data_IF_860196082500
#
_entry.id   IF_860196082500
#
_cell.length_a   1.000
_cell.length_b   1.000
_cell.length_c   1.000
_cell.angle_alpha   90.00
_cell.angle_beta   90.00
_cell.angle_gamma   90.00
#
_symmetry.space_group_name_H-M   'P 1'
#
loop_
_entity.id
_entity.type
_entity.pdbx_description
1 polymer ?
#
# COMPACT_ATOMS: atom_id res chain seq x y z
N UNK A 1 15.63 16.21 -9.08
CA UNK A 1 15.83 15.11 -8.82
C UNK A 1 15.21 14.17 -8.69
N UNK A 2 15.17 13.15 -9.90
CA UNK A 2 13.51 12.65 -9.90
C UNK A 2 13.94 10.94 -9.80
N UNK A 3 13.47 9.89 -9.71
CA UNK A 3 13.50 8.54 -10.00
C UNK A 3 12.32 8.11 -10.68
N UNK A 4 12.47 7.35 -11.87
CA UNK A 4 11.19 6.70 -12.98
C UNK A 4 10.28 7.75 -13.15
N UNK A 5 10.38 8.02 -14.36
CA UNK A 5 8.97 8.62 -15.46
C UNK A 5 8.80 10.34 -15.11
N UNK A 6 9.80 10.71 -13.92
CA UNK A 6 10.38 11.82 -13.59
C UNK A 6 9.48 12.37 -12.08
N UNK A 7 9.40 11.54 -10.93
CA UNK A 7 8.86 12.19 -9.94
C UNK A 7 9.90 12.38 -9.10
N UNK A 8 9.63 13.30 -8.13
CA UNK A 8 10.41 14.02 -6.99
C UNK A 8 10.29 12.71 -5.81
N UNK A 9 11.72 11.90 -5.07
CA UNK A 9 11.48 11.45 -4.37
C UNK A 9 10.91 11.42 -3.19
N UNK A 10 10.76 12.90 -2.74
CA UNK A 10 10.22 13.65 -1.59
C UNK A 10 8.62 14.04 -1.79
N UNK A 11 7.99 13.28 -3.22
CA UNK A 11 6.47 13.66 -3.49
C UNK A 11 5.90 11.99 -3.42
N UNK A 12 7.04 11.07 -3.19
CA UNK A 12 6.61 9.19 -2.91
C UNK A 12 6.75 9.49 -1.48
N UNK A 13 7.14 9.83 -1.10
CA UNK A 13 7.31 10.14 0.68
C UNK A 13 6.01 10.89 1.29
N UNK A 14 5.68 11.91 0.18
CA UNK A 14 4.33 12.20 0.82
C UNK A 14 3.23 11.54 0.17
N UNK A 15 3.05 11.00 -0.67
CA UNK A 15 2.11 9.88 -0.91
C UNK A 15 2.18 8.73 -0.21
N UNK A 16 3.15 8.26 0.26
CA UNK A 16 3.57 7.32 1.58
C UNK A 16 2.96 7.70 2.29
N UNK A 17 3.45 9.17 3.31
CA UNK A 17 2.75 9.43 4.36
C UNK A 17 1.08 9.62 4.77
N UNK A 18 0.42 9.83 3.51
CA UNK A 18 -1.20 9.63 3.10
C UNK A 18 -1.36 8.41 3.50
N UNK A 19 -0.97 7.29 2.44
CA UNK A 19 -1.57 6.22 2.08
C UNK A 19 -1.58 5.43 3.47
N UNK A 20 -0.41 5.84 4.88
CA UNK A 20 -0.33 5.06 5.69
C UNK A 20 -0.25 5.93 6.75
N UNK A 21 -1.46 6.20 7.30
CA UNK A 21 -1.89 7.58 8.09
C UNK A 21 -0.57 7.59 9.45
N UNK A 22 -0.29 6.50 10.06
CA UNK A 22 0.78 6.06 11.24
C UNK A 22 2.31 6.89 10.87
N UNK A 23 2.61 7.18 9.40
CA UNK A 23 3.82 7.79 9.75
C UNK A 23 3.99 9.46 10.03
N UNK A 24 2.27 9.73 9.75
CA UNK A 24 2.37 11.30 10.54
C UNK A 24 2.52 11.49 11.89
N UNK A 25 2.45 10.64 12.55
CA UNK A 25 2.52 10.46 14.40
C UNK A 25 4.59 10.38 14.54
N UNK A 26 4.95 10.05 13.29
CA UNK A 26 6.13 9.92 13.84
C UNK A 26 7.61 10.88 12.91
N UNK A 27 7.98 11.97 13.27
CA UNK A 27 8.73 12.62 12.75
C UNK A 27 8.98 12.65 11.05
N UNK A 28 7.77 13.34 10.51
CA UNK A 28 7.39 13.45 8.96
C UNK A 28 8.26 14.80 8.71
N UNK A 29 8.30 15.66 9.09
CA UNK A 29 8.66 17.43 9.09
C UNK A 29 10.50 16.91 8.59
N UNK A 30 11.10 15.66 9.83
CA UNK A 30 12.60 15.78 9.25
C UNK A 30 12.70 14.72 8.16
N UNK A 31 11.74 13.58 8.07
CA UNK A 31 12.35 13.21 7.05
C UNK A 31 12.06 14.13 5.64
N UNK A 32 10.68 14.83 5.57
CA UNK A 32 10.55 16.09 3.98
C UNK A 32 11.55 16.74 4.32
N UNK A 33 12.20 16.79 5.38
CA UNK A 33 13.30 18.16 5.10
C UNK A 33 14.70 17.40 4.81
N UNK A 34 14.83 15.85 4.51
CA UNK A 34 16.08 15.36 3.88
C UNK A 34 15.90 15.04 2.17
N UNK A 35 16.97 15.61 1.41
CA UNK A 35 17.23 15.04 0.46
C UNK A 35 17.59 13.44 0.14
N UNK A 36 16.91 12.45 -0.64
CA UNK A 36 16.63 11.52 -1.33
C UNK A 36 17.06 11.53 -2.30
N UNK A 37 18.35 11.10 -2.75
CA UNK A 37 18.40 10.76 -4.41
C UNK A 37 18.11 9.10 -5.03
N UNK A 38 17.61 8.31 -3.83
CA UNK A 38 17.55 6.89 -4.32
C UNK A 38 16.57 6.07 -3.41
N UNK A 39 15.35 5.84 -3.93
CA UNK A 39 14.72 4.87 -3.50
C UNK A 39 14.80 4.64 -2.54
N UNK A 40 15.42 2.96 -1.84
CA UNK A 40 15.59 2.48 -1.11
C UNK A 40 16.50 3.43 0.40
N UNK A 41 16.89 4.55 0.11
CA UNK A 41 17.41 5.14 1.04
C UNK A 41 16.43 6.20 1.55
N UNK A 42 15.85 6.43 0.49
CA UNK A 42 14.07 6.99 1.82
C UNK A 42 13.69 5.69 2.67
N UNK A 43 13.51 4.47 1.97
CA UNK A 43 12.76 3.43 2.52
C UNK A 43 13.38 2.93 3.74
N UNK A 44 15.33 3.11 4.13
CA UNK A 44 15.86 3.29 5.11
C UNK A 44 15.51 4.00 6.23
N UNK A 45 15.60 5.28 6.12
CA UNK A 45 15.27 6.05 6.53
C UNK A 45 13.61 6.08 7.04
N UNK A 46 12.54 5.59 6.89
CA UNK A 46 11.36 5.50 7.45
C UNK A 46 11.68 4.32 8.02
N UNK A 47 12.13 3.02 7.91
CA UNK A 47 11.92 2.07 8.60
C UNK A 47 12.79 2.45 9.84
N UNK A 48 14.09 2.62 9.41
CA UNK A 48 15.19 2.62 10.51
C UNK A 48 14.17 4.01 11.74
N UNK A 49 13.52 4.94 11.47
CA UNK A 49 12.84 5.73 12.22
C UNK A 49 11.27 4.58 12.68
N UNK A 50 10.93 3.89 12.05
CA UNK A 50 9.63 3.52 12.47
C UNK A 50 9.86 2.35 12.93
N UNK A 51 10.96 1.26 12.97
CA UNK A 51 11.55 0.66 13.85
C UNK A 51 11.97 1.53 15.44
N UNK A 52 12.55 2.30 15.10
CA UNK A 52 13.21 2.85 16.49
C UNK A 52 12.05 3.28 17.19
N UNK A 53 10.52 3.65 16.60
CA UNK A 53 9.70 4.15 17.59
C UNK A 53 8.98 2.61 17.99
N UNK A 54 9.29 1.37 17.20
CA UNK A 54 8.38 0.45 17.37
C UNK A 54 9.19 0.01 18.34
N UNK A 55 10.64 0.08 18.86
CA UNK A 55 11.69 -0.65 19.77
C UNK A 55 11.09 -0.01 21.28
N UNK A 56 10.67 0.99 21.46
CA UNK A 56 10.24 1.77 22.67
C UNK A 56 8.99 1.23 23.20
N UNK A 57 8.90 0.61 22.26
CA UNK A 57 7.56 -0.46 23.01
C UNK A 57 7.01 -1.55 22.93
N UNK A 58 8.77 -1.91 22.56
CA UNK A 58 9.19 -3.59 22.43
C UNK A 58 9.22 -3.82 21.21
N UNK A 59 9.17 -5.45 20.88
CA UNK A 59 9.47 -6.19 19.97
C UNK A 59 7.43 -7.43 19.99
N UNK A 60 6.89 -7.13 18.83
CA UNK A 60 5.72 -7.81 19.36
C UNK A 60 5.82 -9.58 19.63
N UNK A 61 5.16 -9.71 20.43
CA UNK A 61 5.47 -11.10 20.73
C UNK A 61 4.57 -11.53 20.90
N UNK A 62 4.34 -13.28 20.09
CA UNK A 62 3.15 -14.21 20.38
C UNK A 62 3.36 -15.52 20.49
N UNK A 63 2.10 -16.25 21.34
CA UNK A 63 2.17 -17.38 21.99
C UNK A 63 2.45 -18.60 21.10
N UNK A 64 3.62 -19.54 20.71
CA UNK A 64 3.61 -20.35 19.97
C UNK A 64 3.39 -21.66 20.62
N UNK A 65 2.70 -22.52 20.21
CA UNK A 65 2.39 -23.98 21.11
C UNK A 65 3.81 -25.10 20.65
N UNK A 66 4.83 -25.03 21.72
CA UNK A 66 5.46 -26.42 21.65
C UNK A 66 4.98 -27.67 22.39
N UNK A 67 5.56 -28.43 21.82
CA UNK A 67 5.04 -29.92 22.34
C UNK A 67 6.76 -30.30 22.83
N UNK A 68 6.78 -30.85 23.80
CA UNK A 68 8.24 -31.61 24.64
C UNK A 68 8.17 -32.57 25.74
N UNK A 69 9.24 -33.62 25.30
CA UNK A 69 9.71 -34.58 26.51
C UNK A 69 10.18 -33.95 27.33
N UNK A 70 9.61 -33.78 28.50
CA UNK A 70 10.34 -32.92 30.22
C UNK A 70 10.40 -34.12 30.62
N UNK A 71 11.48 -33.75 32.01
CA UNK A 71 11.64 -34.50 33.28
C UNK A 71 10.32 -33.84 33.92
N UNK A 72 10.26 -32.61 33.88
CA UNK A 72 8.83 -32.26 34.65
C UNK A 72 7.69 -31.68 34.01
N UNK A 73 6.85 -31.27 34.55
CA UNK A 73 5.50 -30.66 34.44
C UNK A 73 5.23 -29.44 33.84
N UNK A 74 5.30 -29.10 32.49
CA UNK A 74 5.07 -27.75 31.88
C UNK A 74 4.29 -27.90 31.40
N UNK A 75 2.64 -26.77 31.08
CA UNK A 75 1.86 -26.45 30.81
C UNK A 75 0.51 -27.71 30.77
N UNK A 76 0.13 -28.16 29.63
CA UNK A 76 -0.90 -29.08 29.60
C UNK A 76 0.23 -30.51 29.29
N UNK A 77 -0.30 -31.81 29.96
CA UNK A 77 0.20 -32.63 29.82
C UNK A 77 -0.65 -33.43 28.60
N UNK A 78 0.00 -34.12 27.68
CA UNK A 78 -0.12 -35.25 27.07
C UNK A 78 -0.37 -36.63 27.30
N UNK A 79 -1.41 -37.12 27.81
CA UNK A 79 -1.19 -38.51 28.59
C UNK A 79 -0.82 -39.75 27.27
N UNK A 80 -1.38 -39.75 26.38
CA UNK A 80 -0.98 -40.06 25.08
C UNK A 80 0.56 -40.27 25.15
N UNK A 81 1.10 -39.54 24.89
CA UNK A 81 2.64 -38.95 24.73
C UNK A 81 3.24 -39.73 25.58
N UNK A 82 3.19 -39.70 27.13
CA UNK A 82 3.59 -39.64 28.39
C UNK A 82 3.94 -41.32 28.49
N UNK A 83 2.40 -41.58 28.15
CA UNK A 83 2.15 -43.27 28.07
C UNK A 83 3.86 -43.59 27.52
N UNK A 84 3.47 -43.11 25.77
CA UNK A 84 4.59 -43.92 25.08
C UNK A 84 5.43 -43.67 25.10
N UNK A 85 6.15 -42.55 25.75
CA UNK A 85 7.47 -42.53 26.56
C UNK A 85 7.99 -43.51 27.49
N UNK A 86 6.88 -43.68 28.76
CA UNK A 86 6.93 -44.59 30.12
C UNK A 86 7.22 -46.36 29.27
N UNK A 87 6.52 -46.67 28.01
CA UNK A 87 6.49 -47.61 27.58
C UNK A 87 7.90 -47.71 27.20
N UNK A 88 8.29 -47.02 26.54
CA UNK A 88 9.64 -46.90 25.82
C UNK A 88 10.85 -46.48 26.80
N UNK A 89 10.44 -46.78 28.32
CA UNK A 89 11.22 -47.02 29.67
C UNK A 89 11.69 -45.91 29.47
N UNK A 90 11.94 -44.64 28.77
CA UNK A 90 11.98 -43.16 28.77
C UNK A 90 11.23 -42.40 30.38
N UNK A 91 11.59 -41.55 30.88
CA UNK A 91 10.92 -40.82 32.53
C UNK A 91 10.85 -39.84 32.04
N UNK A 92 10.12 -39.33 30.83
CA UNK A 92 9.93 -38.17 30.56
C UNK A 92 8.13 -37.93 29.58
N UNK A 93 7.56 -36.80 30.70
CA UNK A 93 6.39 -36.39 30.41
C UNK A 93 6.11 -35.81 28.85
N UNK A 94 4.87 -35.84 28.04
CA UNK A 94 4.96 -35.71 27.07
C UNK A 94 4.25 -34.27 27.69
N UNK A 95 5.03 -32.80 27.04
CA UNK A 95 3.86 -31.54 27.42
C UNK A 95 3.73 -30.72 26.59
N UNK A 96 2.40 -30.46 26.68
CA UNK A 96 1.81 -28.94 25.62
C UNK A 96 1.84 -27.74 26.14
N UNK A 97 2.93 -26.78 25.71
CA UNK A 97 2.77 -25.65 26.49
C UNK A 97 3.48 -24.18 25.45
N UNK A 98 2.84 -23.45 25.50
CA UNK A 98 2.77 -21.70 24.83
C UNK A 98 4.35 -21.07 25.13
N UNK A 99 5.22 -20.93 24.65
CA UNK A 99 6.58 -19.91 24.70
C UNK A 99 6.13 -18.47 23.90
N UNK A 100 6.02 -17.51 24.80
CA UNK A 100 5.69 -16.32 24.67
C UNK A 100 7.56 -16.01 23.81
N UNK A 101 7.69 -15.72 22.30
CA UNK A 101 8.67 -15.19 21.67
C UNK A 101 8.18 -14.07 20.38
N UNK A 102 9.49 -13.47 20.68
CA UNK A 102 9.63 -12.23 19.66
C UNK A 102 9.85 -12.93 18.14
N UNK A 103 10.16 -14.03 18.08
CA UNK A 103 10.03 -15.27 16.61
C UNK A 103 8.94 -15.04 16.00
N UNK A 104 8.20 -14.09 15.73
CA UNK A 104 6.84 -14.14 14.76
C UNK A 104 7.15 -13.35 13.11
N UNK A 105 6.30 -13.79 12.51
CA UNK A 105 6.00 -13.54 11.11
C UNK A 105 6.39 -11.97 11.00
N UNK A 106 5.85 -10.90 12.02
CA UNK A 106 5.48 -9.59 12.23
C UNK A 106 7.34 -9.13 12.41
N UNK A 107 7.77 -9.83 13.05
CA UNK A 107 8.94 -9.08 13.29
C UNK A 107 10.60 -9.67 11.93
N UNK A 108 9.98 -11.02 11.86
CA UNK A 108 10.78 -11.90 10.58
C UNK A 108 10.23 -10.54 9.00
N UNK A 109 9.08 -10.39 9.06
CA UNK A 109 9.38 -9.44 8.19
C UNK A 109 10.13 -8.27 8.08
N UNK A 110 10.25 -7.20 9.30
CA UNK A 110 11.10 -6.35 9.49
C UNK A 110 12.80 -6.66 8.85
N UNK A 111 12.93 -7.85 9.86
CA UNK A 111 14.47 -8.12 10.06
C UNK A 111 14.97 -8.66 8.60
N UNK A 112 13.68 -9.48 7.14
CA UNK A 112 14.30 -9.76 6.46
C UNK A 112 14.02 -8.61 5.44
N UNK A 113 13.55 -7.48 5.47
CA UNK A 113 13.32 -6.04 4.61
C UNK A 113 14.47 -5.13 4.85
N UNK A 114 15.18 -5.70 5.98
CA UNK A 114 16.04 -4.76 6.66
C UNK A 114 17.43 -5.39 5.95
N UNK A 115 16.94 -6.89 6.08
CA UNK A 115 18.33 -7.75 5.51
C UNK A 115 18.29 -7.41 3.88
N UNK A 116 17.17 -6.84 3.36
CA UNK A 116 17.69 -6.53 1.58
C UNK A 116 18.38 -4.88 1.75
N UNK A 117 17.55 -4.20 2.37
CA UNK A 117 18.42 -2.46 2.16
C UNK A 117 19.89 -2.56 2.40
N UNK A 118 20.14 -3.18 3.55
CA UNK A 118 21.86 -3.58 3.95
C UNK A 118 22.77 -3.30 2.81
N UNK A 119 21.92 -4.58 1.74
CA UNK A 119 22.85 -5.07 0.65
C UNK A 119 22.44 -4.38 -0.20
N UNK A 120 21.73 -2.91 -0.81
CA UNK A 120 21.21 -2.03 -1.39
C UNK A 120 22.80 -1.11 -1.82
N UNK A 121 22.79 -1.15 -2.69
CA UNK A 121 24.02 0.12 -3.05
C UNK A 121 23.60 1.14 -3.02
N UNK A 122 22.40 1.49 -3.33
CA UNK A 122 21.71 3.16 -3.41
C UNK A 122 21.50 3.39 -1.47
N UNK A 123 21.53 2.85 -0.70
CA UNK A 123 21.74 3.38 0.63
C UNK A 123 22.64 3.94 1.33
N UNK A 124 22.54 5.12 2.03
CA UNK A 124 23.79 5.91 2.19
C UNK A 124 23.68 5.23 3.57
N UNK A 125 25.76 5.09 3.71
CA UNK A 125 26.66 4.31 5.08
C UNK A 125 26.40 4.71 5.99
N UNK A 126 25.69 5.84 6.12
CA UNK A 126 25.07 6.49 7.00
C UNK A 126 24.08 5.37 8.18
N UNK A 127 22.77 5.35 6.89
CA UNK A 127 21.48 4.58 7.22
C UNK A 127 21.54 3.46 7.37
N UNK A 128 22.66 2.80 6.86
CA UNK A 128 23.09 1.00 7.20
C UNK A 128 23.69 1.31 8.08
N UNK A 129 24.47 2.18 8.97
CA UNK A 129 24.83 1.99 10.38
C UNK A 129 23.70 2.08 11.06
N UNK A 130 23.01 2.82 11.08
CA UNK A 130 21.44 3.05 12.15
C UNK A 130 20.77 1.99 11.87
N UNK A 131 20.62 1.00 10.26
CA UNK A 131 19.69 -0.15 10.69
C UNK A 131 20.39 -1.61 11.15
N UNK A 132 21.84 -1.59 11.31
CA UNK A 132 22.70 -2.69 11.66
C UNK A 132 22.71 -2.23 12.92
N UNK A 133 22.55 -0.94 13.77
CA UNK A 133 22.42 -0.74 15.45
C UNK A 133 20.68 -0.89 16.11
N UNK A 134 19.95 -0.72 14.85
CA UNK A 134 18.65 -1.20 15.63
C UNK A 134 18.11 -2.13 14.77
N UNK A 135 18.85 -3.14 14.47
CA UNK A 135 18.80 -4.77 13.99
C UNK A 135 19.26 -5.65 15.59
N UNK A 136 19.95 -5.02 16.05
CA UNK A 136 20.63 -5.80 17.62
C UNK A 136 19.53 -6.54 18.66
N UNK A 137 18.40 -5.71 18.50
CA UNK A 137 17.21 -6.55 19.26
C UNK A 137 16.83 -7.66 18.59
N UNK A 138 16.70 -7.93 17.29
CA UNK A 138 16.03 -9.28 16.38
C UNK A 138 17.46 -10.05 16.17
N UNK A 139 18.02 -10.22 17.18
CA UNK A 139 19.06 -11.60 17.35
C UNK A 139 18.43 -12.71 16.93
N UNK A 140 17.22 -13.15 18.11
CA UNK A 140 16.72 -14.01 18.27
C UNK A 140 15.44 -14.25 17.12
N UNK A 141 15.17 -13.24 16.10
CA UNK A 141 14.08 -13.18 15.36
C UNK A 141 14.81 -14.18 13.71
N UNK A 142 14.50 -14.94 13.38
CA UNK A 142 14.25 -15.31 12.25
C UNK A 142 14.25 -14.67 10.63
N UNK A 143 15.19 -14.95 9.86
CA UNK A 143 14.60 -14.39 8.42
C UNK A 143 13.84 -15.18 7.47
N UNK A 144 13.01 -15.01 7.01
CA UNK A 144 12.35 -15.61 5.78
C UNK A 144 12.52 -15.17 4.32
N UNK A 145 11.84 -15.80 3.82
CA UNK A 145 11.90 -15.57 2.04
C UNK A 145 10.75 -14.94 1.75
N UNK A 146 10.39 -13.97 1.08
CA UNK A 146 9.76 -13.12 0.45
C UNK A 146 8.38 -13.44 -0.06
N UNK A 147 8.70 -14.78 -0.67
CA UNK A 147 7.59 -15.73 -1.32
C UNK A 147 6.72 -16.73 -0.10
N UNK A 148 7.98 -16.59 0.99
CA UNK A 148 6.66 -17.29 1.91
C UNK A 148 5.65 -15.91 2.88
N UNK A 149 5.39 -14.85 2.41
CA UNK A 149 5.22 -13.96 3.09
C UNK A 149 3.29 -13.97 2.36
N UNK A 150 2.44 -14.83 2.99
CA UNK A 150 0.90 -14.37 2.78
C UNK A 150 0.62 -12.90 3.32
N UNK A 151 0.80 -12.28 2.31
CA UNK A 151 0.43 -11.03 3.37
C UNK A 151 -0.94 -10.32 3.11
N UNK A 152 -2.00 -11.19 2.65
CA UNK A 152 -3.41 -10.72 2.52
C UNK A 152 -3.84 -11.93 4.11
N UNK A 153 -2.83 -13.08 4.61
CA UNK A 153 -3.51 -13.75 6.00
C UNK A 153 -3.20 -12.49 7.01
N UNK A 154 -2.41 -11.40 7.06
CA UNK A 154 -1.61 -10.93 8.34
C UNK A 154 -2.70 -10.08 8.67
N UNK A 155 -3.37 -10.16 9.90
CA UNK A 155 -4.18 -9.33 10.72
C UNK A 155 -3.90 -8.38 11.88
N UNK A 156 -4.07 -7.42 11.63
CA UNK A 156 -3.54 -6.10 12.83
C UNK A 156 -4.64 -6.00 13.79
N UNK A 157 -3.96 -6.21 15.71
CA UNK A 157 -5.02 -5.52 15.80
C UNK A 157 -4.64 -4.32 16.71
N UNK A 158 -4.97 -3.99 17.78
CA UNK A 158 -4.83 -2.76 18.16
C UNK A 158 -3.34 -2.44 18.90
N UNK A 159 -2.64 -3.97 19.44
CA UNK A 159 -1.34 -3.78 19.76
C UNK A 159 0.02 -4.03 18.40
N UNK A 160 -0.36 -4.51 17.59
CA UNK A 160 -0.48 -4.40 16.18
C UNK A 160 -0.13 -3.46 15.35
N UNK A 161 -0.97 -3.01 15.40
CA UNK A 161 -1.76 -1.68 14.43
C UNK A 161 0.02 -0.67 14.05
N UNK A 162 1.22 -0.48 14.84
CA UNK A 162 2.25 0.24 14.54
C UNK A 162 3.12 -0.57 13.17
N UNK A 163 2.81 -1.97 13.76
CA UNK A 163 3.70 -2.75 12.61
C UNK A 163 2.72 -2.90 11.05
N UNK A 164 1.39 -2.16 10.91
CA UNK A 164 0.69 -2.23 9.79
C UNK A 164 1.45 -1.55 8.76
N UNK A 165 2.19 0.05 9.34
CA UNK A 165 2.43 0.69 8.38
C UNK A 165 4.07 0.15 7.95
N UNK A 166 5.01 -0.50 8.68
CA UNK A 166 5.93 -1.20 8.64
C UNK A 166 6.34 -1.69 7.19
N UNK A 167 5.38 -2.70 7.72
CA UNK A 167 4.85 -3.95 7.18
C UNK A 167 4.45 -3.23 5.30
N UNK A 168 3.57 -2.50 5.18
CA UNK A 168 3.51 -1.87 4.31
C UNK A 168 4.62 -1.27 3.29
N UNK A 169 5.80 -0.58 3.88
CA UNK A 169 6.95 -0.52 3.09
C UNK A 169 7.62 -1.80 3.26
N UNK A 170 8.25 -3.31 4.02
CA UNK A 170 8.17 -4.14 4.05
C UNK A 170 7.92 -4.84 2.38
N UNK A 171 6.45 -4.40 2.55
CA UNK A 171 5.79 -5.07 1.27
C UNK A 171 6.76 -4.67 -0.14
N UNK A 172 7.01 -3.32 -0.32
CA UNK A 172 6.92 -2.29 -1.37
C UNK A 172 8.49 -3.15 -1.04
N UNK A 173 9.48 -3.35 -0.27
CA UNK A 173 10.87 -3.68 -0.44
C UNK A 173 11.23 -5.16 -0.72
N UNK A 174 10.04 -5.96 -0.20
CA UNK A 174 10.37 -7.37 -0.35
C UNK A 174 9.61 -7.80 -1.57
N UNK A 175 8.92 -7.16 -2.37
CA UNK A 175 7.65 -7.76 -3.15
C UNK A 175 9.33 -7.80 -4.65
N UNK A 176 8.84 -8.94 -5.36
CA UNK A 176 10.27 -9.17 -6.20
C UNK A 176 9.73 -8.54 -7.68
N UNK A 177 8.87 -7.75 -7.94
CA UNK A 177 8.58 -7.10 -9.18
C UNK A 177 9.88 -5.71 -9.13
N UNK A 178 9.86 -5.65 -7.98
CA UNK A 178 10.71 -4.15 -8.16
C UNK A 178 12.19 -4.58 -8.34
N UNK A 179 12.81 -5.58 -8.69
CA UNK A 179 13.99 -6.75 -8.64
C UNK A 179 14.24 -7.50 -10.25
N UNK A 180 13.69 -7.52 -10.71
CA UNK A 180 13.67 -7.76 -11.98
C UNK A 180 13.47 -7.40 -13.91
N UNK A 181 14.43 -6.68 -13.97
CA UNK A 181 14.23 -6.51 -15.57
C UNK A 181 15.61 -7.29 -16.23
N UNK A 182 15.68 -8.09 -16.93
CA UNK A 182 16.51 -9.08 -16.87
C UNK A 182 17.86 -8.75 -17.89
N UNK A 183 19.11 -8.87 -17.64
CA UNK A 183 19.95 -8.96 -18.20
C UNK A 183 20.77 -7.82 -18.91
N UNK A 184 21.33 -7.05 -17.66
CA UNK A 184 22.06 -5.99 -18.10
C UNK A 184 23.14 -5.35 -17.33
N UNK A 185 24.15 -4.68 -17.16
CA UNK A 185 24.99 -3.87 -16.26
C UNK A 185 24.25 -2.69 -16.30
N UNK A 186 24.41 -2.06 -15.32
CA UNK A 186 24.04 -1.00 -14.27
C UNK A 186 22.10 -0.74 -15.51
N UNK A 187 20.99 -1.14 -14.50
CA UNK A 187 19.83 -0.34 -14.94
C UNK A 187 19.11 -0.12 -13.48
N UNK A 188 18.53 1.14 -13.65
CA UNK A 188 18.03 1.24 -11.93
C UNK A 188 16.84 0.39 -11.76
N UNK A 189 16.68 0.23 -10.55
CA UNK A 189 15.53 -0.73 -9.85
C UNK A 189 14.34 0.07 -9.67
N UNK A 190 13.15 -0.27 -10.66
CA UNK A 190 12.26 0.64 -10.44
C UNK A 190 10.94 0.11 -9.99
N UNK A 191 9.73 1.05 -9.20
CA UNK A 191 8.81 0.29 -8.77
C UNK A 191 7.77 -0.12 -10.17
N UNK A 192 6.87 -1.67 -9.77
CA UNK A 192 6.27 -1.84 -10.98
C UNK A 192 5.13 -0.69 -10.88
N UNK A 193 4.40 -0.36 -12.19
CA UNK A 193 3.72 0.39 -12.30
C UNK A 193 2.36 0.18 -11.81
N UNK A 194 1.55 -0.98 -10.99
CA UNK A 194 0.74 -1.52 -10.05
C UNK A 194 0.70 -0.65 -9.26
N UNK A 195 2.55 -1.05 -8.42
CA UNK A 195 2.49 -0.77 -7.21
C UNK A 195 2.26 1.09 -6.57
N UNK A 196 3.09 1.73 -7.75
CA UNK A 196 2.69 3.10 -8.17
C UNK A 196 1.20 3.40 -8.20
N UNK A 197 0.28 2.92 -8.87
CA UNK A 197 -0.95 3.05 -9.21
C UNK A 197 -1.58 3.25 -7.69
N UNK A 198 -1.51 2.10 -6.88
CA UNK A 198 -2.14 1.93 -5.48
C UNK A 198 -1.51 2.55 -4.68
N UNK A 199 -0.41 3.36 -4.89
CA UNK A 199 0.16 4.00 -3.78
C UNK A 199 -0.43 5.23 -4.59
N UNK A 200 -0.45 5.45 -5.65
CA UNK A 200 -1.64 6.86 -6.29
C UNK A 200 -2.68 7.16 -5.53
N UNK A 201 -3.50 5.89 -5.79
CA UNK A 201 -4.61 5.59 -5.13
C UNK A 201 -4.87 5.79 -3.60
N UNK A 202 -4.42 5.15 -3.14
CA UNK A 202 -4.57 5.54 -1.41
C UNK A 202 -3.53 6.69 -1.17
N UNK A 203 -3.30 7.68 -1.86
CA UNK A 203 -2.63 8.64 -1.44
C UNK A 203 -3.88 10.06 -1.53
N UNK A 204 -4.52 9.52 -2.63
CA UNK A 204 -5.48 10.83 -3.07
C UNK A 204 -6.75 10.55 -2.15
N UNK A 205 -7.12 9.26 -2.07
CA UNK A 205 -8.07 8.76 -0.95
C UNK A 205 -8.62 9.44 0.19
N UNK A 206 -6.71 9.18 0.68
CA UNK A 206 -6.26 9.39 2.39
C UNK A 206 -6.28 11.02 2.37
N UNK A 207 -5.67 11.68 1.38
CA UNK A 207 -5.86 12.79 0.86
C UNK A 207 -7.22 13.44 1.68
N UNK A 208 -8.39 13.27 0.70
CA UNK A 208 -9.43 13.43 0.61
C UNK A 208 -9.93 13.22 1.82
N UNK A 209 -9.84 11.85 2.28
CA UNK A 209 -10.65 11.51 3.55
C UNK A 209 -9.67 12.52 5.18
N UNK A 210 -8.97 12.82 5.05
CA UNK A 210 -8.00 14.02 5.76
C UNK A 210 -8.63 15.09 6.06
N UNK A 211 -8.31 16.24 4.86
CA UNK A 211 -8.78 17.41 4.06
C UNK A 211 -9.92 18.12 4.32
N UNK A 212 -10.73 16.80 3.89
CA UNK A 212 -12.19 16.90 3.04
C UNK A 212 -13.18 16.06 3.92
N UNK A 213 -13.54 16.18 5.42
CA UNK A 213 -14.03 14.95 5.41
C UNK A 213 -15.67 14.96 5.79
N UNK A 214 -16.01 16.01 5.58
CA UNK A 214 -17.16 16.48 4.81
C UNK A 214 -17.52 15.73 3.53
N UNK A 215 -16.82 15.56 2.79
CA UNK A 215 -16.94 14.67 1.57
C UNK A 215 -16.87 12.88 1.62
N UNK A 216 -16.74 12.87 2.66
CA UNK A 216 -16.97 11.36 3.03
C UNK A 216 -16.08 10.09 1.79
N UNK A 217 -14.60 10.68 1.91
CA UNK A 217 -14.37 9.94 0.69
C UNK A 217 -14.07 8.01 1.06
N UNK A 218 -14.00 7.48 0.59
CA UNK A 218 -14.66 6.28 0.57
C UNK A 218 -13.89 5.06 -0.53
N UNK A 219 -13.64 4.00 -0.63
CA UNK A 219 -13.35 3.29 -1.73
C UNK A 219 -14.75 2.14 -1.73
N UNK A 220 -15.93 2.54 -2.48
CA UNK A 220 -17.16 1.63 -2.14
C UNK A 220 -16.76 1.15 -3.64
N UNK A 221 -17.96 -0.21 -3.29
CA UNK A 221 -18.07 -1.39 -4.49
C UNK A 221 -19.36 -1.03 -4.69
N UNK A 222 -19.41 -1.01 -6.27
CA UNK A 222 -20.49 -0.21 -6.88
C UNK A 222 -21.19 -1.57 -7.01
N UNK A 223 -22.66 -1.68 -6.90
CA UNK A 223 -23.22 -2.73 -7.43
C UNK A 223 -23.92 -2.72 -8.94
N UNK A 224 -23.81 -3.95 -9.87
CA UNK A 224 -24.44 -3.93 -10.70
C UNK A 224 -26.11 -3.62 -10.87
N UNK A 225 -25.69 -2.56 -11.83
CA UNK A 225 -27.24 -1.97 -11.79
C UNK A 225 -28.56 -2.89 -12.64
N UNK A 226 -28.54 -4.16 -12.42
CA UNK A 226 -29.23 -5.33 -12.67
C UNK A 226 -30.37 -5.92 -12.53
N UNK A 227 -31.43 -6.79 -12.81
CA UNK A 227 -32.25 -7.22 -12.26
C UNK A 227 -31.39 -8.60 -11.51
N UNK A 228 -31.53 -8.76 -9.97
CA UNK A 228 -30.68 -9.53 -9.67
C UNK A 228 -31.56 -11.28 -9.48
N UNK A 229 -32.83 -10.78 -9.55
CA UNK A 229 -33.86 -12.05 -9.76
C UNK A 229 -34.01 -12.56 -10.77
N UNK A 230 -33.78 -12.17 -11.87
CA UNK A 230 -33.42 -13.09 -13.77
C UNK A 230 -32.11 -12.86 -14.20
N UNK A 231 -30.94 -12.40 -13.13
CA UNK A 231 -29.52 -12.44 -13.52
C UNK A 231 -29.00 -13.72 -12.74
N UNK A 232 -27.64 -14.17 -13.13
CA UNK A 232 -27.22 -15.00 -12.38
C UNK A 232 -25.32 -14.24 -12.21
N UNK A 233 -25.38 -13.82 -10.90
CA UNK A 233 -23.81 -12.44 -10.67
C UNK A 233 -22.76 -13.44 -10.41
N UNK A 234 -23.11 -14.30 -10.72
CA UNK A 234 -21.33 -15.73 -10.09
C UNK A 234 -20.04 -15.07 -10.63
N UNK A 235 -20.66 -14.82 -11.75
CA UNK A 235 -19.31 -14.69 -13.02
C UNK A 235 -18.84 -13.32 -13.25
N UNK A 236 -20.38 -12.22 -12.53
CA UNK A 236 -19.50 -10.81 -12.74
C UNK A 236 -18.45 -10.14 -11.84
N UNK A 237 -17.91 -9.44 -12.26
CA UNK A 237 -16.64 -8.99 -11.80
C UNK A 237 -17.12 -7.85 -10.49
N UNK A 238 -16.06 -7.31 -9.58
CA UNK A 238 -16.48 -6.61 -9.04
C UNK A 238 -15.76 -5.42 -8.78
N UNK A 239 -16.88 -4.44 -9.10
CA UNK A 239 -16.88 -3.15 -9.66
C UNK A 239 -16.39 -2.56 -8.29
N UNK A 240 -15.10 -2.00 -8.23
CA UNK A 240 -14.32 -1.16 -6.98
C UNK A 240 -14.32 -0.09 -7.40
N UNK A 241 -14.72 0.99 -6.97
CA UNK A 241 -14.27 2.30 -7.07
C UNK A 241 -12.74 2.40 -6.28
N UNK A 242 -11.92 3.64 -6.79
CA UNK A 242 -10.87 4.10 -6.28
C UNK A 242 -10.94 4.80 -4.69
N UNK A 243 -11.94 5.83 -5.71
CA UNK A 243 -12.46 7.12 -4.61
C UNK A 243 -13.69 7.07 -5.03
N UNK A 244 -14.93 7.75 -4.10
CA UNK A 244 -15.78 8.11 -4.00
C UNK A 244 -16.32 9.16 -2.88
N UNK A 245 -16.69 10.76 -3.78
CA UNK A 245 -16.86 11.99 -2.90
C UNK A 245 -18.10 12.16 -2.80
N UNK A 246 -18.94 12.80 -2.06
CA UNK A 246 -20.41 13.49 -1.88
C UNK A 246 -20.23 14.96 -2.13
N UNK A 247 -20.32 15.48 -2.90
CA UNK A 247 -20.46 16.50 -3.33
C UNK A 247 -21.64 17.65 -3.22
N UNK A 248 -22.06 17.84 -1.99
CA UNK A 248 -23.58 18.34 -1.96
C UNK A 248 -24.60 17.45 -2.59
N UNK A 249 -25.21 17.44 -3.70
CA UNK A 249 -26.72 16.63 -4.01
C UNK A 249 -25.62 15.30 -4.84
N UNK A 250 -24.38 16.01 -5.74
CA UNK A 250 -23.86 14.84 -6.20
C UNK A 250 -22.96 14.14 -6.03
N UNK A 251 -22.66 12.96 -6.70
CA UNK A 251 -20.95 11.95 -6.39
C UNK A 251 -20.52 12.01 -7.72
N UNK A 252 -19.09 12.03 -6.96
CA UNK A 252 -17.89 12.22 -7.59
C UNK A 252 -17.36 10.48 -7.55
N UNK A 253 -17.05 9.74 -8.82
CA UNK A 253 -15.78 8.81 -8.53
C UNK A 253 -14.89 8.68 -9.25
N UNK A 254 -13.88 9.14 -8.58
CA UNK A 254 -12.44 9.03 -8.93
C UNK A 254 -11.90 8.21 -9.72
N UNK A 255 -11.36 7.84 -10.34
CA UNK A 255 -10.30 6.36 -10.67
C UNK A 255 -9.28 6.88 -10.93
N UNK A 256 -7.92 6.22 -10.05
CA UNK A 256 -6.95 7.06 -10.21
C UNK A 256 -5.89 5.83 -11.33
N UNK A 257 -5.03 6.64 -12.34
CA UNK A 257 -4.20 6.23 -13.04
C UNK A 257 -2.68 6.05 -12.98
N UNK A 258 -1.64 5.32 -12.76
CA UNK A 258 -0.41 6.23 -12.83
C UNK A 258 0.36 4.92 -13.44
N UNK A 259 0.44 5.80 -14.83
CA UNK A 259 1.16 5.54 -16.24
C UNK A 259 2.50 5.81 -16.87
N UNK A 260 3.93 5.28 -17.30
CA UNK A 260 5.00 5.68 -17.78
C UNK A 260 4.24 6.74 -18.91
N UNK A 261 2.85 6.39 -19.37
CA UNK A 261 2.17 7.60 -20.71
C UNK A 261 0.90 7.66 -20.64
N UNK A 262 0.45 9.19 -20.69
CA UNK A 262 -1.13 9.66 -20.00
C UNK A 262 -1.53 8.90 -21.76
N UNK A 263 -1.01 9.06 -22.60
CA UNK A 263 -1.96 9.00 -23.56
C UNK A 263 -1.46 7.63 -24.56
N UNK A 264 -2.63 6.74 -24.85
CA UNK A 264 -2.35 5.61 -25.31
C UNK A 264 -2.08 6.22 -27.27
N UNK A 265 -1.04 5.96 -27.67
CA UNK A 265 -0.70 6.28 -29.04
C UNK A 265 -1.42 5.10 -30.29
N UNK A 266 -2.14 5.73 -31.44
CA UNK A 266 -2.76 4.94 -32.19
C UNK A 266 -2.97 5.56 -33.37
N UNK A 267 -1.63 5.10 -34.42
CA UNK A 267 -2.13 6.09 -35.91
C UNK A 267 -2.11 7.07 -36.07
N UNK A 268 -0.72 8.09 -35.13
CA UNK A 268 -0.57 9.12 -35.14
C UNK A 268 -1.23 10.01 -34.25
N UNK A 269 -2.46 9.47 -33.84
CA UNK A 269 -3.43 10.11 -32.41
C UNK A 269 -3.25 9.57 -31.36
N UNK A 270 -2.68 10.40 -30.07
CA UNK A 270 -3.09 10.89 -28.88
C UNK A 270 -4.31 10.33 -28.77
N UNK A 271 -4.69 9.36 -27.84
CA UNK A 271 -6.25 9.36 -27.34
C UNK A 271 -6.28 8.93 -26.07
N UNK A 272 -6.93 8.71 -25.22
CA UNK A 272 -6.85 8.23 -23.68
C UNK A 272 -7.02 6.69 -23.73
N UNK A 273 -6.98 6.47 -22.81
CA UNK A 273 -7.16 4.66 -22.57
C UNK A 273 -8.02 4.30 -22.51
N UNK A 274 -8.63 3.80 -23.65
CA UNK A 274 -10.10 3.17 -23.53
C UNK A 274 -10.66 2.50 -22.76
N UNK A 275 -9.95 1.74 -22.33
CA UNK A 275 -10.33 0.89 -21.16
C UNK A 275 -10.82 1.46 -19.81
N UNK A 276 -9.74 2.86 -19.46
CA UNK A 276 -10.30 3.03 -18.37
C UNK A 276 -11.17 4.20 -18.60
N UNK A 277 -11.82 5.03 -19.71
CA UNK A 277 -12.91 5.35 -20.06
C UNK A 277 -14.10 4.14 -19.76
N UNK A 278 -14.11 3.40 -20.75
CA UNK A 278 -14.78 2.10 -20.23
C UNK A 278 -15.26 2.19 -18.91
N UNK A 279 -14.17 1.81 -18.13
CA UNK A 279 -14.17 1.84 -16.85
C UNK A 279 -15.29 3.10 -15.95
N UNK A 280 -14.64 4.10 -15.91
CA UNK A 280 -15.48 5.17 -15.07
C UNK A 280 -16.62 4.88 -15.65
N UNK A 281 -17.06 5.39 -17.14
CA UNK A 281 -18.12 5.05 -17.81
C UNK A 281 -19.17 4.08 -17.04
N UNK A 282 -18.85 2.44 -17.34
CA UNK A 282 -19.48 1.55 -16.34
C UNK A 282 -20.04 1.92 -14.77
N UNK A 283 -18.69 2.43 -14.06
CA UNK A 283 -19.18 2.83 -12.72
C UNK A 283 -20.44 4.05 -12.23
N UNK A 284 -19.92 4.96 -13.54
CA UNK A 284 -21.15 6.21 -12.98
C UNK A 284 -22.33 5.64 -13.70
N UNK A 285 -22.32 4.54 -14.69
CA UNK A 285 -23.97 4.76 -14.93
C UNK A 285 -24.47 3.07 -14.12
N UNK A 286 -23.54 2.62 -13.27
CA UNK A 286 -24.21 1.70 -12.60
C UNK A 286 -24.88 2.73 -10.97
N UNK A 287 -24.16 3.29 -10.94
CA UNK A 287 -24.23 4.27 -9.29
C UNK A 287 -25.78 5.00 -9.86
N UNK A 288 -25.31 5.93 -11.03
CA UNK A 288 -26.70 6.60 -11.27
C UNK A 288 -27.87 6.21 -11.92
N UNK A 289 -28.33 4.77 -10.65
CA UNK A 289 -29.74 3.75 -11.42
C UNK A 289 -30.68 4.69 -11.64
N UNK A 290 -31.26 6.06 -10.81
CA UNK A 290 -32.06 6.88 -11.88
C UNK A 290 -31.77 8.04 -12.63
N UNK A 291 -30.79 7.72 -13.70
CA UNK A 291 -30.24 8.54 -14.86
C UNK A 291 -30.62 10.00 -14.56
N UNK A 292 -30.55 10.91 -13.25
CA UNK A 292 -30.54 11.76 -12.90
C UNK A 292 -29.51 13.00 -12.94
N UNK A 293 -28.49 12.34 -13.77
CA UNK A 293 -27.24 12.61 -13.77
C UNK A 293 -26.23 13.49 -12.85
N UNK A 294 -26.56 13.08 -11.43
CA UNK A 294 -26.00 13.60 -10.29
C UNK A 294 -24.94 12.83 -9.91
N UNK A 295 -24.22 11.52 -10.49
CA UNK A 295 -22.81 10.73 -10.35
C UNK A 295 -22.29 11.32 -12.04
N UNK A 296 -20.68 11.71 -11.31
CA UNK A 296 -19.93 12.24 -12.05
C UNK A 296 -18.88 11.00 -12.00
N UNK A 297 -18.29 11.06 -13.07
CA UNK A 297 -16.76 10.45 -13.33
C UNK A 297 -15.64 11.24 -13.28
N UNK A 298 -14.40 10.73 -12.75
CA UNK A 298 -13.12 11.60 -13.01
C UNK A 298 -12.20 10.48 -13.46
N UNK A 299 -11.64 10.66 -14.53
CA UNK A 299 -10.74 10.02 -14.54
C UNK A 299 -9.02 10.60 -14.14
N UNK A 300 -8.10 10.57 -13.15
CA UNK A 300 -7.33 11.10 -12.53
C UNK A 300 -5.86 10.65 -12.85
N UNK A 301 -5.16 11.09 -13.78
CA UNK A 301 -3.61 10.43 -14.08
C UNK A 301 -2.66 11.39 -13.11
N UNK A 302 -1.86 10.40 -12.98
CA UNK A 302 -0.25 10.92 -12.18
C UNK A 302 0.84 11.39 -13.78
N UNK A 303 0.69 12.61 -13.62
CA UNK A 303 1.70 13.45 -14.44
C UNK A 303 3.07 13.39 -14.25
N UNK A 304 3.81 12.89 -14.81
CA UNK A 304 5.52 12.65 -14.61
C UNK A 304 6.29 13.52 -15.57
N UNK A 305 5.83 13.00 -16.54
CA UNK A 305 6.93 13.93 -17.93
C UNK A 305 6.63 14.38 -19.07
N UNK A 306 5.23 13.81 -19.67
CA UNK A 306 4.80 14.12 -20.95
C UNK A 306 3.56 15.76 -20.76
N UNK A 307 3.19 15.98 -21.87
CA UNK A 307 2.26 17.25 -21.97
C UNK A 307 0.57 17.01 -21.43
N UNK A 308 0.71 18.05 -20.04
CA UNK A 308 -0.82 18.08 -19.97
C UNK A 308 -1.60 17.89 -20.46
N UNK A 309 -2.67 16.72 -20.24
CA UNK A 309 -3.76 16.60 -20.92
C UNK A 309 -4.80 17.40 -20.99
N UNK A 310 -5.82 17.81 -21.95
CA UNK A 310 -6.35 19.00 -22.37
C UNK A 310 -7.52 18.29 -21.12
N UNK A 311 -7.52 19.58 -20.31
CA UNK A 311 -8.92 18.85 -18.87
C UNK A 311 -10.14 19.03 -19.77
N UNK A 312 -10.48 17.93 -20.25
CA UNK A 312 -11.73 17.23 -20.86
C UNK A 312 -12.80 17.19 -19.96
N UNK A 313 -14.12 17.62 -20.43
CA UNK A 313 -15.03 17.72 -20.04
C UNK A 313 -15.99 16.69 -20.89
N UNK A 314 -16.30 15.68 -20.97
CA UNK A 314 -17.84 15.39 -21.51
C UNK A 314 -19.25 15.06 -20.33
N UNK A 315 -20.32 15.46 -21.17
CA UNK A 315 -21.46 15.61 -20.62
C UNK A 315 -22.58 14.39 -21.09
N UNK A 316 -22.89 13.35 -20.48
CA UNK A 316 -23.82 12.75 -21.23
C UNK A 316 -25.29 13.07 -21.31
N UNK A 317 -25.72 12.34 -21.99
CA UNK A 317 -27.44 13.04 -22.17
C UNK A 317 -27.98 13.03 -20.81
N UNK A 318 -28.01 11.83 -20.10
CA UNK A 318 -28.47 12.04 -18.83
C UNK A 318 -28.06 13.25 -17.65
N UNK A 319 -27.05 14.21 -18.37
CA UNK A 319 -26.67 15.31 -17.38
C UNK A 319 -25.08 14.69 -16.69
N UNK A 320 -24.67 13.58 -17.05
CA UNK A 320 -23.32 13.31 -16.25
C UNK A 320 -22.51 13.78 -16.31
N UNK A 321 -21.23 13.85 -15.72
CA UNK A 321 -19.43 14.99 -15.84
C UNK A 321 -18.36 13.59 -16.37
N UNK A 322 -18.61 13.77 -17.13
CA UNK A 322 -17.02 12.79 -16.83
C UNK A 322 -15.77 13.80 -17.50
N UNK A 323 -14.54 13.58 -16.85
CA UNK A 323 -13.19 14.61 -16.58
C UNK A 323 -12.31 13.79 -16.49
N UNK A 324 -11.55 14.49 -17.23
CA UNK A 324 -10.26 13.69 -17.57
C UNK A 324 -8.87 14.79 -16.71
N UNK A 325 -8.28 14.43 -16.16
CA UNK A 325 -7.65 15.47 -15.35
C UNK A 325 -6.31 14.77 -15.08
N UNK A 326 -5.30 15.64 -14.78
CA UNK A 326 -3.68 15.25 -14.38
C UNK A 326 -3.57 15.76 -13.10
N UNK A 327 -2.86 15.30 -12.13
CA UNK A 327 -1.95 15.68 -11.12
C UNK A 327 -0.17 15.94 -11.41
N UNK A 328 0.08 17.07 -11.50
CA UNK A 328 1.33 17.05 -11.60
C UNK A 328 2.24 16.53 -9.97
N UNK A 329 3.18 15.97 -10.13
CA UNK A 329 3.78 15.08 -8.84
C UNK A 329 4.78 15.71 -8.76
N UNK A 330 5.38 16.85 -9.92
CA UNK A 330 6.77 17.15 -9.82
C UNK A 330 6.54 18.52 -9.11
N UNK A 331 5.48 18.86 -8.83
CA UNK A 331 5.87 20.44 -8.34
C UNK A 331 6.00 20.04 -6.42
N UNK A 332 6.12 21.36 -5.55
CA UNK A 332 5.98 21.38 -4.58
C UNK A 332 4.67 20.53 -3.87
N UNK A 333 5.04 20.03 -2.89
CA UNK A 333 3.58 19.52 -2.34
C UNK A 333 2.12 20.39 -1.56
N UNK A 334 2.40 21.90 -1.69
CA UNK A 334 1.85 22.63 -1.28
C UNK A 334 0.90 22.79 -3.09
N UNK A 335 1.45 22.83 -4.05
CA UNK A 335 1.08 23.25 -5.06
C UNK A 335 0.55 21.58 -5.39
N UNK A 336 0.81 20.42 -5.36
CA UNK A 336 0.05 19.32 -5.77
C UNK A 336 -0.93 19.21 -4.62
N UNK A 337 -1.37 19.87 -3.31
CA UNK A 337 -2.45 20.14 -2.69
C UNK A 337 -3.37 20.65 -3.79
N UNK A 338 -2.90 21.95 -3.86
CA UNK A 338 -4.15 22.95 -4.27
C UNK A 338 -4.62 22.30 -5.68
N UNK A 339 -3.91 21.60 -6.51
CA UNK A 339 -4.32 20.41 -7.40
C UNK A 339 -5.27 19.98 -7.02
N UNK A 340 -5.24 19.01 -6.26
CA UNK A 340 -5.66 18.20 -5.29
C UNK A 340 -7.63 18.55 -5.05
N UNK A 341 -7.25 20.39 -4.25
CA UNK A 341 -8.46 20.84 -3.83
C UNK A 341 -9.34 21.51 -5.24
N UNK A 342 -8.54 21.93 -6.41
CA UNK A 342 -9.15 22.50 -7.52
C UNK A 342 -10.15 21.25 -7.93
N UNK A 343 -10.06 19.64 -7.95
CA UNK A 343 -10.32 19.24 -8.84
C UNK A 343 -11.83 18.96 -7.58
N UNK A 344 -12.33 19.24 -6.64
CA UNK A 344 -13.76 19.24 -6.22
C UNK A 344 -14.74 20.24 -6.79
N UNK A 345 -13.95 21.42 -7.11
CA UNK A 345 -14.34 22.70 -7.24
C UNK A 345 -15.24 22.90 -8.84
N UNK A 346 -15.71 21.34 -9.21
CA UNK A 346 -15.79 21.91 -10.84
C UNK A 346 -17.83 21.46 -10.73
N UNK A 347 -17.98 21.82 -9.82
CA UNK A 347 -19.83 22.12 -9.50
C UNK A 347 -19.80 22.96 -8.48
N UNK A 348 -20.00 23.86 -8.95
CA UNK A 348 -20.72 25.42 -9.39
C UNK A 348 -20.47 26.09 -10.07
#
# INVERSE_FOLDING_TARGET
MTIDKGILIKNVYYMLTYAFRQLRANNYEQVAGEDFEEIYDLFAEILARGISCQLKQGLHKSYVGHQDSLTTLRGKLDINGTMRNFAACRRKLQCEYDVLTENNLFNQILKTAVGVLLKQSGVKSKRKSLLRKIMLPFENVDEITADRIRWNVLRYDRNSKTYRMLHSICYFILDRQLLTTEEGKYSMRTFSDEHMNLLFQNFVLNYYRRHHPSLKAEAKQIGWNINMELSDTTHLPIMQSDILLHIGERTLIIDTKYYSRTLATHFDRSTYHSANLYQIHTYVMNEDICHEGNVDGMLLYAQTQEETLPNEKIVTNDGNILMFKTLDLNQDFKKISAQLDSLIGYGL
#
